data_IF_342469581250
#
_entry.id   IF_342469581250
#
_cell.length_a   1.000
_cell.length_b   1.000
_cell.length_c   1.000
_cell.angle_alpha   90.00
_cell.angle_beta   90.00
_cell.angle_gamma   90.00
#
_symmetry.space_group_name_H-M   'P 1'
#
loop_
_entity.id
_entity.type
_entity.pdbx_description
1 polymer ?
#
# COMPACT_ATOMS: atom_id res chain seq x y z
N UNK A 1 15.91 -3.73 11.12
CA UNK A 1 14.91 -4.71 11.70
C UNK A 1 15.55 -3.89 13.10
N UNK A 2 16.09 -2.85 13.53
CA UNK A 2 16.52 -2.48 14.69
C UNK A 2 17.89 -3.14 15.48
N UNK A 3 18.46 -3.84 14.69
CA UNK A 3 20.28 -4.29 15.22
C UNK A 3 20.90 -4.72 14.17
N UNK A 4 21.99 -4.50 13.95
CA UNK A 4 22.86 -4.97 13.02
C UNK A 4 22.72 -6.34 12.99
N UNK A 5 22.64 -7.31 14.16
CA UNK A 5 22.39 -8.54 13.90
C UNK A 5 21.68 -8.77 12.69
N UNK A 6 20.62 -8.30 13.01
CA UNK A 6 18.64 -9.01 12.25
C UNK A 6 19.47 -8.19 10.74
N UNK A 7 19.88 -6.81 10.77
CA UNK A 7 20.03 -6.63 9.52
C UNK A 7 21.03 -7.40 8.78
N UNK A 8 22.34 -8.00 9.23
CA UNK A 8 23.14 -8.86 8.71
C UNK A 8 22.45 -10.09 8.20
N UNK A 9 22.06 -10.83 9.03
CA UNK A 9 21.16 -11.91 8.84
C UNK A 9 20.08 -12.07 7.40
N UNK A 10 19.41 -11.16 7.95
CA UNK A 10 18.08 -11.20 6.63
C UNK A 10 19.10 -10.60 5.58
N UNK A 11 20.09 -10.08 5.27
CA UNK A 11 20.48 -9.85 3.82
C UNK A 11 21.38 -11.19 3.36
N UNK A 12 21.93 -12.56 4.13
CA UNK A 12 22.29 -13.27 3.87
C UNK A 12 21.36 -14.59 3.82
N UNK A 13 20.36 -14.20 4.70
CA UNK A 13 18.68 -15.18 4.60
C UNK A 13 18.13 -14.65 3.54
N UNK A 14 17.87 -13.75 2.88
CA UNK A 14 16.70 -13.08 2.26
C UNK A 14 15.90 -14.09 1.44
N UNK A 15 16.64 -14.98 0.54
CA UNK A 15 16.32 -16.34 -0.40
C UNK A 15 15.43 -16.99 0.09
N UNK A 16 15.29 -17.06 1.45
CA UNK A 16 14.43 -17.75 2.29
C UNK A 16 12.82 -17.48 2.61
N UNK A 17 12.79 -16.33 2.21
CA UNK A 17 11.37 -15.35 2.55
C UNK A 17 10.66 -15.34 1.47
N UNK A 18 9.43 -14.95 1.58
CA UNK A 18 8.52 -14.85 0.54
C UNK A 18 8.49 -13.52 -0.17
N UNK A 19 8.93 -13.86 -1.38
CA UNK A 19 8.44 -12.70 -2.73
C UNK A 19 7.35 -11.60 -3.11
N UNK A 20 6.58 -13.10 -2.61
CA UNK A 20 4.77 -12.46 -3.07
C UNK A 20 4.37 -12.33 -1.60
N UNK A 21 3.12 -11.81 -1.66
CA UNK A 21 1.99 -12.33 -0.30
C UNK A 21 0.85 -12.92 -1.05
N UNK A 22 0.26 -13.67 -0.19
CA UNK A 22 -1.00 -14.16 -0.40
C UNK A 22 -2.12 -13.21 0.72
N UNK A 23 -3.42 -12.47 0.17
CA UNK A 23 -4.18 -11.41 0.32
C UNK A 23 -5.17 -12.14 0.14
N UNK A 24 -6.52 -11.25 0.57
CA UNK A 24 -7.96 -11.43 0.04
C UNK A 24 -8.19 -10.19 -0.49
N UNK A 25 -8.80 -9.89 -1.13
CA UNK A 25 -9.62 -8.50 -2.22
C UNK A 25 -9.51 -7.33 -1.28
N UNK A 26 -8.99 -5.80 -1.19
CA UNK A 26 -9.12 -5.30 -0.55
C UNK A 26 -10.14 -4.62 -0.24
N UNK A 27 -11.29 -4.89 -0.70
CA UNK A 27 -13.20 -4.58 -0.60
C UNK A 27 -13.38 -5.15 0.41
N UNK A 28 -13.02 -6.57 0.57
CA UNK A 28 -13.49 -6.75 2.18
C UNK A 28 -12.63 -6.22 3.39
N UNK A 29 -12.12 -5.13 3.24
CA UNK A 29 -11.44 -4.89 4.04
C UNK A 29 -11.73 -3.35 4.42
N UNK A 30 -12.27 -3.06 5.85
CA UNK A 30 -12.71 -1.49 6.27
C UNK A 30 -11.43 -1.18 6.49
N UNK A 31 -10.34 -1.26 6.53
CA UNK A 31 -8.94 -0.50 6.93
C UNK A 31 -7.93 -1.60 6.27
N UNK A 32 -6.67 -0.49 6.03
CA UNK A 32 -5.21 -0.90 5.64
C UNK A 32 -4.53 -2.34 6.71
N UNK A 33 -5.05 -1.75 8.30
CA UNK A 33 -4.09 -2.47 9.42
C UNK A 33 -5.08 -4.46 8.85
N UNK A 34 -6.19 -4.14 9.20
CA UNK A 34 -7.25 -5.65 9.02
C UNK A 34 -6.65 -6.38 7.95
N UNK A 35 -6.21 -5.74 6.35
CA UNK A 35 -5.81 -6.32 5.38
C UNK A 35 -4.61 -6.79 5.84
N UNK A 36 -3.39 -5.89 6.46
CA UNK A 36 -2.19 -6.13 6.46
C UNK A 36 -1.98 -7.32 7.76
N UNK A 37 -2.67 -7.81 8.13
CA UNK A 37 -2.36 -8.74 9.45
C UNK A 37 -3.33 -9.58 8.76
N UNK A 38 -4.32 -9.91 7.98
CA UNK A 38 -4.72 -11.25 7.26
C UNK A 38 -3.47 -11.80 6.26
N UNK A 39 -3.21 -10.74 5.70
CA UNK A 39 -2.11 -10.61 4.47
C UNK A 39 -0.50 -11.08 4.99
N UNK A 40 -0.34 -10.65 6.44
CA UNK A 40 0.77 -11.67 7.01
C UNK A 40 0.58 -12.78 7.55
N UNK A 41 -0.60 -13.12 7.97
CA UNK A 41 -0.85 -14.51 8.77
C UNK A 41 -1.01 -15.25 7.91
N UNK A 42 -1.78 -15.57 6.94
CA UNK A 42 -1.95 -16.27 5.71
C UNK A 42 -0.67 -16.48 4.62
N UNK A 43 0.23 -15.47 4.58
CA UNK A 43 1.41 -15.36 3.88
C UNK A 43 2.79 -16.34 4.40
N UNK A 44 2.60 -15.81 5.90
CA UNK A 44 3.47 -16.68 6.48
C UNK A 44 3.42 -18.11 6.97
N UNK A 45 1.80 -17.92 7.12
CA UNK A 45 1.74 -19.67 7.39
C UNK A 45 1.45 -20.27 6.03
N UNK A 46 1.13 -20.08 5.07
CA UNK A 46 1.29 -20.98 3.66
C UNK A 46 3.01 -20.97 3.66
N UNK A 47 3.92 -20.39 3.75
CA UNK A 47 5.17 -20.28 3.30
C UNK A 47 5.88 -21.37 4.56
N UNK A 48 5.46 -21.16 5.83
CA UNK A 48 6.18 -21.86 6.86
C UNK A 48 5.51 -23.63 6.92
N UNK A 49 4.07 -23.98 6.36
CA UNK A 49 3.38 -24.85 5.41
C UNK A 49 4.48 -25.51 4.72
N UNK A 50 4.21 -25.11 3.41
CA UNK A 50 4.90 -24.95 2.07
C UNK A 50 6.55 -25.68 2.67
N UNK A 51 7.46 -25.15 3.16
CA UNK A 51 8.47 -25.16 3.37
C UNK A 51 9.19 -25.99 4.47
N UNK A 52 8.33 -26.60 5.79
CA UNK A 52 8.21 -27.45 6.29
C UNK A 52 7.90 -28.75 5.82
N UNK A 53 7.09 -28.58 4.57
CA UNK A 53 6.95 -30.16 4.24
C UNK A 53 7.89 -30.88 2.80
N UNK A 54 9.02 -29.46 2.80
CA UNK A 54 10.25 -30.00 2.41
C UNK A 54 11.20 -30.60 3.16
N UNK A 55 11.35 -30.25 4.82
CA UNK A 55 11.69 -30.92 5.58
C UNK A 55 13.09 -29.73 5.93
N UNK A 56 12.42 -28.43 5.85
CA UNK A 56 13.09 -27.03 6.01
C UNK A 56 12.82 -26.76 7.58
N UNK A 57 13.27 -26.20 8.33
CA UNK A 57 12.69 -25.32 9.43
C UNK A 57 13.17 -24.04 9.81
N UNK A 58 12.29 -23.04 10.38
CA UNK A 58 12.48 -21.94 10.41
C UNK A 58 12.89 -21.75 12.26
N UNK A 59 13.78 -20.93 12.44
CA UNK A 59 14.12 -20.33 13.65
C UNK A 59 13.49 -19.12 13.98
N UNK A 60 13.78 -18.73 15.56
CA UNK A 60 12.54 -17.50 15.88
C UNK A 60 12.74 -16.35 14.95
N UNK A 61 14.39 -15.99 14.71
CA UNK A 61 14.98 -15.18 14.01
C UNK A 61 13.99 -14.74 12.61
N UNK A 62 14.19 -16.10 12.32
CA UNK A 62 13.54 -16.25 10.84
C UNK A 62 12.33 -15.70 10.70
N UNK A 63 11.19 -16.39 11.83
CA UNK A 63 9.69 -15.94 11.81
C UNK A 63 9.81 -14.30 12.14
N UNK A 64 10.43 -14.00 12.83
CA UNK A 64 10.54 -12.67 13.41
C UNK A 64 11.00 -11.49 12.34
N UNK A 65 11.91 -12.21 11.26
CA UNK A 65 12.07 -11.16 10.11
C UNK A 65 11.48 -11.37 8.96
N UNK A 66 10.73 -12.93 8.78
CA UNK A 66 9.88 -12.77 7.85
C UNK A 66 8.56 -12.12 8.11
N UNK A 67 7.80 -12.00 9.37
CA UNK A 67 6.58 -11.51 9.54
C UNK A 67 6.92 -9.96 9.55
N UNK A 68 7.98 -9.11 9.51
CA UNK A 68 8.47 -7.62 9.23
C UNK A 68 8.49 -7.40 7.61
N UNK A 69 8.79 -8.65 7.00
CA UNK A 69 9.09 -8.72 5.79
C UNK A 69 7.88 -8.40 4.65
N UNK A 70 7.11 -9.70 5.45
CA UNK A 70 5.70 -9.57 4.75
C UNK A 70 4.79 -8.50 5.37
N UNK A 71 4.79 -7.97 6.34
CA UNK A 71 4.08 -6.84 6.65
C UNK A 71 4.30 -5.84 5.97
N UNK A 72 5.33 -5.60 5.73
CA UNK A 72 6.11 -4.44 4.13
C UNK A 72 5.35 -4.47 3.03
N UNK A 73 5.64 -5.78 2.37
CA UNK A 73 4.69 -6.51 1.60
C UNK A 73 3.57 -6.23 0.98
N UNK A 74 2.74 -6.72 1.88
CA UNK A 74 1.42 -6.31 2.80
C UNK A 74 1.03 -4.87 2.38
N UNK A 75 1.42 -4.19 3.09
CA UNK A 75 1.18 -2.62 3.01
C UNK A 75 1.54 -2.20 1.78
N UNK A 76 2.73 -2.24 1.29
CA UNK A 76 2.77 -2.25 -0.17
C UNK A 76 2.16 -2.48 -1.48
N UNK A 77 1.46 -4.10 -0.97
CA UNK A 77 0.30 -4.62 -2.04
C UNK A 77 -0.86 -3.69 -1.63
N UNK A 78 -1.51 -3.48 -0.27
CA UNK A 78 -2.92 -2.81 -0.12
C UNK A 78 -2.73 -1.35 -1.52
N UNK A 79 -1.72 -0.79 -0.84
CA UNK A 79 -1.42 0.45 -1.58
C UNK A 79 -1.64 0.29 -3.20
N UNK A 80 -0.76 -0.46 -3.65
CA UNK A 80 -1.07 -0.54 -5.45
C UNK A 80 -2.56 -0.66 -5.84
N UNK A 81 -3.11 -2.14 -4.64
CA UNK A 81 -4.04 -2.94 -5.14
C UNK A 81 -5.34 -1.19 -4.97
N UNK A 82 -5.79 -0.60 -4.04
CA UNK A 82 -6.33 0.61 -3.69
C UNK A 82 -5.75 1.65 -4.88
N UNK A 83 -4.41 2.03 -5.31
CA UNK A 83 -4.31 2.96 -6.24
C UNK A 83 -5.13 2.46 -7.47
N UNK A 84 -4.87 1.31 -7.51
CA UNK A 84 -5.43 0.61 -8.97
C UNK A 84 -6.71 1.39 -9.12
N UNK A 85 -7.49 0.41 -7.77
CA UNK A 85 -8.57 0.90 -8.03
C UNK A 85 -9.35 2.14 -7.89
N UNK A 86 -8.67 3.37 -7.26
CA UNK A 86 -9.16 4.83 -6.94
C UNK A 86 -8.48 5.24 -8.43
N UNK A 87 -7.60 5.26 -9.05
CA UNK A 87 -6.39 6.39 -9.46
C UNK A 87 -7.16 6.37 -11.32
N UNK A 88 -8.12 5.01 -11.66
CA UNK A 88 -8.85 5.20 -12.69
C UNK A 88 -10.04 6.02 -12.53
N UNK A 89 -10.72 6.25 -11.64
CA UNK A 89 -11.54 7.09 -11.03
C UNK A 89 -11.30 8.53 -10.95
N UNK A 90 -10.16 8.78 -11.28
CA UNK A 90 -9.85 10.18 -11.40
C UNK A 90 -9.79 10.70 -12.72
N UNK A 91 -8.82 10.12 -13.67
CA UNK A 91 -9.21 10.31 -15.45
C UNK A 91 -10.38 9.86 -15.99
N UNK A 92 -11.32 9.68 -15.03
CA UNK A 92 -12.71 9.35 -15.83
C UNK A 92 -13.54 10.54 -15.97
N UNK A 93 -13.14 11.66 -15.06
CA UNK A 93 -13.62 12.94 -14.75
C UNK A 93 -14.09 13.49 -16.53
N UNK A 94 -15.39 13.81 -17.12
CA UNK A 94 -15.61 14.24 -18.06
C UNK A 94 -14.74 15.47 -18.49
N UNK A 95 -14.85 15.44 -19.83
CA UNK A 95 -14.16 17.06 -19.96
C UNK A 95 -14.74 18.48 -19.10
N UNK A 96 -16.33 18.06 -19.29
CA UNK A 96 -17.07 18.84 -19.03
C UNK A 96 -16.87 19.84 -16.83
N UNK A 97 -16.46 18.42 -16.35
CA UNK A 97 -15.95 18.93 -15.06
C UNK A 97 -14.87 20.02 -15.03
N UNK A 98 -13.53 19.54 -15.58
CA UNK A 98 -12.67 20.76 -16.47
C UNK A 98 -13.04 22.02 -16.51
N UNK A 99 -14.09 21.88 -17.40
CA UNK A 99 -14.79 23.42 -17.99
C UNK A 99 -15.71 23.62 -16.58
N UNK A 100 -15.91 23.03 -16.18
CA UNK A 100 -16.98 23.81 -15.04
C UNK A 100 -16.11 24.21 -13.73
N UNK A 101 -15.14 23.82 -13.15
CA UNK A 101 -14.38 23.78 -12.35
C UNK A 101 -13.80 25.55 -12.45
N UNK A 102 -13.07 25.66 -14.22
CA UNK A 102 -11.98 26.59 -14.75
C UNK A 102 -13.18 27.53 -15.16
N UNK A 103 -14.36 27.31 -14.74
CA UNK A 103 -15.42 28.30 -14.84
C UNK A 103 -15.86 29.38 -13.23
N UNK A 104 -16.21 27.97 -12.70
CA UNK A 104 -16.04 28.39 -10.97
C UNK A 104 -14.92 29.58 -10.90
N UNK A 105 -13.93 29.17 -11.10
CA UNK A 105 -12.69 29.80 -10.45
C UNK A 105 -12.58 31.38 -10.94
N UNK A 106 -13.50 31.34 -12.68
CA UNK A 106 -13.37 32.71 -13.20
C UNK A 106 -14.39 33.59 -12.60
N UNK A 107 -15.41 32.92 -11.85
CA UNK A 107 -16.89 33.55 -10.97
C UNK A 107 -15.98 34.03 -9.54
N UNK A 108 -15.10 33.39 -9.00
CA UNK A 108 -14.91 33.63 -8.01
C UNK A 108 -13.43 34.88 -7.69
N UNK A 109 -12.83 35.30 -8.80
CA UNK A 109 -12.03 36.78 -8.79
C UNK A 109 -12.62 37.27 -9.45
N UNK A 110 -13.10 38.46 -8.03
CA UNK A 110 -13.93 39.66 -8.88
C UNK A 110 -12.81 40.13 -9.82
N UNK A 111 -13.64 40.95 -11.18
CA UNK A 111 -12.81 41.51 -11.99
C UNK A 111 -12.20 42.77 -11.14
N UNK A 112 -11.14 43.05 -11.16
CA UNK A 112 -10.00 44.03 -10.68
C UNK A 112 -10.61 45.00 -11.51
N UNK A 113 -11.72 45.27 -12.39
CA UNK A 113 -12.64 46.29 -13.33
C UNK A 113 -13.29 47.05 -12.11
N UNK A 114 -13.55 46.93 -11.08
CA UNK A 114 -14.59 47.94 -9.88
C UNK A 114 -13.42 48.35 -8.71
N UNK A 115 -12.64 48.36 -9.05
CA UNK A 115 -11.85 49.73 -7.76
C UNK A 115 -11.26 51.10 -8.47
N UNK A 116 -11.93 51.33 -9.37
CA UNK A 116 -11.78 52.54 -9.41
C UNK A 116 -13.23 53.72 -9.93
N UNK A 117 -14.21 53.12 -8.57
CA UNK A 117 -15.89 54.00 -8.66
C UNK A 117 -15.76 54.53 -6.80
N UNK A 118 -14.63 54.66 -6.64
CA UNK A 118 -14.72 55.33 -4.86
C UNK A 118 -13.34 55.85 -5.06
N UNK A 119 -13.24 57.44 -5.38
CA UNK A 119 -12.75 58.73 -5.26
C UNK A 119 -13.30 59.79 -5.14
#
# INVERSE_FOLDING_TARGET
FGSDYEDRYYRENQYRYPNQVMYRPIDQYNNQNNFVHDCVNITVKQHTTTTTTKGENFTETDIKIMERVVEQMCITQYQNEYRSAYSVAFFSAPPVTLLLLSFLIFLIIPDAHSVEAIS
#
